data_IF_691982525562
#
_entry.id   IF_691982525562
#
_cell.length_a   1.000
_cell.length_b   1.000
_cell.length_c   1.000
_cell.angle_alpha   90.00
_cell.angle_beta   90.00
_cell.angle_gamma   90.00
#
_symmetry.space_group_name_H-M   'P 1'
#
loop_
_entity.id
_entity.type
_entity.pdbx_description
1 polymer ?
#
# COMPACT_ATOMS: atom_id res chain seq x y z
N UNK A 1 -9.85 10.77 19.56
CA UNK A 1 -8.25 10.44 19.58
C UNK A 1 -7.67 9.43 18.50
N UNK A 2 -7.99 9.40 17.60
CA UNK A 2 -7.28 8.28 16.54
C UNK A 2 -6.26 9.10 16.09
N UNK A 3 -6.61 10.51 15.26
CA UNK A 3 -6.00 11.21 14.51
C UNK A 3 -4.76 11.92 14.90
N UNK A 4 -4.05 12.09 15.98
CA UNK A 4 -2.96 12.54 16.00
C UNK A 4 -2.01 11.12 16.20
N UNK A 5 -2.58 9.78 16.42
CA UNK A 5 -1.51 8.66 16.53
C UNK A 5 -0.92 8.45 14.87
N UNK A 6 -1.98 8.50 13.90
CA UNK A 6 -1.60 8.58 12.34
C UNK A 6 -0.71 9.46 12.28
N UNK A 7 -0.75 10.98 12.60
CA UNK A 7 -0.06 12.15 12.24
C UNK A 7 1.34 11.54 13.02
N UNK A 8 1.51 11.06 14.38
CA UNK A 8 2.63 11.01 14.50
C UNK A 8 3.64 9.58 13.99
N UNK A 9 3.11 8.77 13.48
CA UNK A 9 3.21 7.09 12.52
C UNK A 9 4.19 8.25 11.44
N UNK A 10 3.34 8.73 10.72
CA UNK A 10 4.20 9.64 9.67
C UNK A 10 5.03 10.49 9.74
N UNK A 11 5.64 11.24 10.65
CA UNK A 11 6.36 11.82 11.09
C UNK A 11 7.80 11.07 11.77
N UNK A 12 7.90 10.64 12.21
CA UNK A 12 8.77 9.58 12.93
C UNK A 12 9.49 8.63 11.67
N UNK A 13 10.74 9.18 11.24
CA UNK A 13 11.28 7.77 10.44
C UNK A 13 12.39 7.12 10.95
N UNK A 14 11.50 5.82 11.56
CA UNK A 14 12.18 4.99 11.68
C UNK A 14 11.96 3.69 10.90
N UNK A 15 12.34 3.12 9.96
CA UNK A 15 11.64 1.68 9.14
C UNK A 15 10.26 1.28 8.59
N UNK A 16 9.39 2.72 8.11
CA UNK A 16 8.39 2.93 7.97
C UNK A 16 7.45 2.28 7.11
N UNK A 17 7.96 1.00 6.83
CA UNK A 17 7.41 -0.16 6.26
C UNK A 17 6.96 -1.53 7.10
N UNK A 18 8.01 -1.80 8.18
CA UNK A 18 7.70 -2.44 9.21
C UNK A 18 6.95 -2.31 10.01
N UNK A 19 6.81 -0.71 10.28
CA UNK A 19 6.04 -0.13 11.57
C UNK A 19 4.26 -0.27 11.31
N UNK A 20 4.04 -0.13 9.77
CA UNK A 20 2.55 0.13 9.28
C UNK A 20 2.60 -1.43 9.61
N UNK A 21 2.51 -2.81 9.34
CA UNK A 21 2.59 -3.62 8.92
C UNK A 21 1.87 -4.35 10.47
N UNK A 22 2.96 -3.78 10.81
CA UNK A 22 3.44 -5.09 12.73
C UNK A 22 2.20 -4.08 13.23
N UNK A 23 1.99 -2.74 13.37
CA UNK A 23 0.65 -2.13 13.93
C UNK A 23 -0.72 -2.47 13.17
N UNK A 24 -0.80 -3.38 12.35
CA UNK A 24 -2.23 -3.47 11.95
C UNK A 24 -2.41 -4.81 12.47
N UNK A 25 -1.01 -5.95 12.00
CA UNK A 25 -0.83 -7.23 12.55
C UNK A 25 -1.83 -7.04 14.52
N UNK A 26 -1.27 -6.45 15.26
CA UNK A 26 -0.84 -5.76 16.12
C UNK A 26 -2.69 -6.11 16.52
N UNK A 27 -3.01 -5.36 16.38
CA UNK A 27 -4.46 -4.93 15.92
C UNK A 27 -5.32 -5.88 15.37
N UNK A 28 -5.10 -7.02 15.22
CA UNK A 28 -6.30 -7.92 14.61
C UNK A 28 -6.09 -8.11 13.28
N UNK A 29 -4.62 -7.60 12.31
CA UNK A 29 -4.78 -7.50 11.22
C UNK A 29 -5.17 -6.70 10.57
N UNK A 30 -5.31 -6.12 8.83
CA UNK A 30 -5.56 -5.45 8.13
C UNK A 30 -7.38 -4.59 7.89
N UNK A 31 -7.80 -6.43 7.89
CA UNK A 31 -9.02 -6.36 7.32
C UNK A 31 -9.63 -5.51 9.08
N UNK A 32 -9.44 -6.04 10.53
CA UNK A 32 -10.02 -5.68 11.57
C UNK A 32 -10.10 -4.25 11.58
N UNK A 33 -8.56 -3.36 11.30
CA UNK A 33 -8.11 -2.10 11.65
C UNK A 33 -8.61 -0.85 10.70
N UNK A 34 -9.22 -1.66 9.28
CA UNK A 34 -9.65 -0.97 8.34
C UNK A 34 -10.90 -1.21 7.81
N UNK A 35 -11.29 -2.44 7.97
CA UNK A 35 -12.82 -2.80 7.75
C UNK A 35 -12.82 -2.25 6.00
N UNK A 36 -11.75 -2.76 5.16
CA UNK A 36 -11.55 -2.00 3.64
C UNK A 36 -12.54 -3.51 3.09
N UNK A 37 -13.33 -3.43 2.13
CA UNK A 37 -13.34 -4.42 1.34
C UNK A 37 -12.93 -4.76 0.38
N UNK A 38 -11.97 -3.95 -0.25
CA UNK A 38 -11.43 -3.79 -1.17
C UNK A 38 -9.45 -3.45 -1.16
N UNK A 39 -8.76 -3.90 -1.95
CA UNK A 39 -7.78 -3.88 -2.10
C UNK A 39 -6.83 -2.50 -2.40
N UNK A 40 -6.37 -1.57 -1.67
CA UNK A 40 -5.99 -0.26 -1.42
C UNK A 40 -4.63 -0.47 -1.87
N UNK A 41 -4.11 0.63 -3.01
CA UNK A 41 -3.12 1.08 -3.33
C UNK A 41 -2.23 1.92 -2.19
N UNK A 42 -0.73 1.33 -1.64
CA UNK A 42 -0.15 2.34 -0.57
C UNK A 42 0.58 3.03 -1.31
N UNK A 43 1.38 2.11 -2.17
CA UNK A 43 2.29 2.83 -3.21
C UNK A 43 2.99 1.87 -4.21
N UNK A 44 2.93 2.71 -5.20
CA UNK A 44 3.90 2.10 -6.55
C UNK A 44 5.31 2.39 -6.50
N UNK A 45 5.77 0.72 -6.31
CA UNK A 45 7.47 0.75 -6.15
C UNK A 45 8.06 0.97 -7.22
N UNK A 46 7.64 0.62 -8.60
CA UNK A 46 8.36 0.69 -9.93
C UNK A 46 7.66 0.50 -10.90
N UNK A 47 7.77 0.71 -12.15
CA UNK A 47 7.33 0.35 -13.58
C UNK A 47 8.23 -0.94 -14.46
N UNK A 48 7.49 -1.52 -15.13
CA UNK A 48 8.24 -2.25 -16.01
C UNK A 48 7.64 -3.31 -16.82
N UNK A 49 7.78 -3.54 -17.83
CA UNK A 49 7.04 -4.87 -18.68
C UNK A 49 7.29 -5.94 -18.20
N UNK A 50 5.84 -6.59 -17.87
CA UNK A 50 5.53 -8.33 -17.69
C UNK A 50 4.45 -8.47 -18.32
N UNK A 51 4.29 -9.96 -18.20
CA UNK A 51 3.66 -10.77 -19.26
C UNK A 51 3.59 -10.00 -20.53
N UNK A 52 3.85 -9.24 -21.35
CA UNK A 52 3.53 -8.76 -22.24
C UNK A 52 2.79 -7.32 -22.59
N UNK A 53 2.85 -6.90 -21.28
CA UNK A 53 2.27 -5.60 -20.96
C UNK A 53 3.04 -4.77 -20.10
N UNK A 54 2.38 -3.21 -19.79
CA UNK A 54 3.10 -2.39 -19.23
C UNK A 54 2.60 -2.77 -17.48
N UNK A 55 3.13 -2.71 -16.07
CA UNK A 55 2.71 -3.09 -15.26
C UNK A 55 3.48 -2.04 -13.87
N UNK A 56 2.65 -1.84 -13.23
CA UNK A 56 3.00 -1.32 -11.88
C UNK A 56 3.41 -2.30 -10.54
N UNK A 57 4.41 -2.20 -10.20
CA UNK A 57 5.01 -2.91 -8.79
C UNK A 57 3.77 -2.37 -7.83
N UNK A 58 2.58 -3.09 -6.97
CA UNK A 58 2.17 -2.08 -6.45
C UNK A 58 2.32 -2.67 -5.00
N UNK A 59 2.37 -1.93 -3.61
CA UNK A 59 2.78 -2.48 -2.42
C UNK A 59 1.33 -1.70 -2.18
N UNK A 60 0.49 -2.85 -1.37
CA UNK A 60 -0.94 -2.88 -0.51
C UNK A 60 -0.90 -2.25 0.53
N UNK A 61 -2.16 -1.09 1.13
CA UNK A 61 -2.13 -0.79 2.02
C UNK A 61 -2.23 -2.28 3.29
N UNK A 62 -1.82 -1.91 4.40
CA UNK A 62 -1.52 -2.87 5.35
C UNK A 62 -0.75 -4.11 5.38
N UNK A 63 -0.18 -4.61 3.84
CA UNK A 63 0.59 -5.49 3.98
C UNK A 63 1.96 -5.28 3.14
N UNK A 64 3.46 -6.67 3.58
CA UNK A 64 4.61 -6.30 3.47
C UNK A 64 4.92 -6.40 2.21
N UNK A 65 6.00 -5.84 1.62
CA UNK A 65 6.46 -5.29 0.56
C UNK A 65 6.58 -6.97 -0.21
N UNK A 66 6.98 -7.72 0.69
CA UNK A 66 7.43 -8.96 -0.19
C UNK A 66 5.75 -9.36 -0.52
N UNK A 67 4.50 -9.14 -0.59
CA UNK A 67 3.31 -9.60 -0.86
C UNK A 67 2.68 -8.59 -2.08
N UNK A 68 4.02 -7.60 -2.59
CA UNK A 68 3.61 -6.68 -3.75
C UNK A 68 2.91 -7.70 -5.11
N UNK A 69 2.51 -7.08 -5.98
CA UNK A 69 2.06 -7.82 -7.04
C UNK A 69 2.56 -6.74 -8.15
N UNK A 70 2.52 -7.13 -9.23
CA UNK A 70 2.65 -6.71 -10.56
C UNK A 70 1.02 -6.72 -11.27
N UNK A 71 0.61 -5.05 -11.41
CA UNK A 71 -0.82 -5.18 -11.68
C UNK A 71 -0.72 -4.30 -12.70
N UNK A 72 -1.57 -4.44 -14.06
CA UNK A 72 -1.49 -3.71 -15.42
C UNK A 72 -1.59 -2.75 -15.25
N UNK A 73 -1.01 -1.89 -16.04
CA UNK A 73 -1.11 -0.52 -15.74
C UNK A 73 -2.89 0.05 -16.07
N UNK A 74 -2.83 -0.19 -17.24
CA UNK A 74 -4.35 -0.45 -17.34
C UNK A 74 -5.36 -0.31 -15.83
N UNK A 75 -5.52 -1.26 -15.63
CA UNK A 75 -6.31 -1.98 -14.07
C UNK A 75 -5.47 -0.39 -12.97
N UNK A 76 -4.34 0.00 -12.76
CA UNK A 76 -4.19 0.60 -11.79
C UNK A 76 -4.59 2.60 -12.24
N UNK A 77 -4.12 2.93 -13.64
CA UNK A 77 -4.54 4.35 -14.12
C UNK A 77 -6.34 4.17 -14.02
N UNK A 78 -7.44 2.93 -14.44
CA UNK A 78 -8.25 3.15 -13.84
C UNK A 78 -8.74 3.27 -12.59
N UNK A 79 -8.63 2.33 -11.42
CA UNK A 79 -8.84 2.18 -10.08
C UNK A 79 -7.59 2.97 -9.31
N UNK A 80 -6.89 3.52 -9.44
CA UNK A 80 -5.76 4.32 -8.87
C UNK A 80 -4.64 5.31 -9.42
N UNK A 81 -5.84 6.00 -10.47
CA UNK A 81 -4.68 7.00 -10.87
C UNK A 81 -3.70 8.13 -10.06
N UNK A 82 -4.05 8.57 -8.70
CA UNK A 82 -3.73 9.16 -7.79
C UNK A 82 -2.16 8.17 -7.57
N UNK A 83 -2.26 7.14 -6.94
CA UNK A 83 -1.30 6.31 -6.76
C UNK A 83 0.19 6.22 -7.83
N UNK A 84 -0.11 6.92 -8.94
CA UNK A 84 1.04 7.39 -9.95
C UNK A 84 1.39 9.06 -10.87
N UNK A 85 0.47 9.45 -9.94
CA UNK A 85 1.09 10.96 -10.22
C UNK A 85 1.78 11.78 -9.27
N UNK A 86 3.16 12.08 -9.84
CA UNK A 86 3.90 12.79 -8.98
C UNK A 86 3.66 13.76 -8.35
#
# INVERSE_FOLDING_TARGET
MANREIEYLVRHRVNREKSTVNYWEERGGRDHVTRLEEFHVYKVKSKGWKKGEWAYNCQWVGCPPDQNTWEPEAKILSNAPAAVAD
#
